data_IF_458532519330
#
_entry.id   IF_458532519330
#
_cell.length_a   1.000
_cell.length_b   1.000
_cell.length_c   1.000
_cell.angle_alpha   90.00
_cell.angle_beta   90.00
_cell.angle_gamma   90.00
#
_symmetry.space_group_name_H-M   'P 1'
#
loop_
_entity.id
_entity.type
_entity.pdbx_description
1 polymer ?
#
# COMPACT_ATOMS: atom_id res chain seq x y z
N UNK A 1 7.77 -2.92 4.72
CA UNK A 1 6.93 -4.40 5.24
C UNK A 1 6.25 -4.13 6.90
N UNK A 2 6.58 -4.04 7.38
CA UNK A 2 6.07 -3.60 8.78
C UNK A 2 4.69 -2.60 8.34
N UNK A 3 4.34 -1.58 7.78
CA UNK A 3 3.23 -1.40 7.18
C UNK A 3 2.19 -1.61 6.78
N UNK A 4 3.07 -2.70 5.92
CA UNK A 4 1.71 -3.36 5.15
C UNK A 4 0.41 -4.62 6.01
N UNK A 5 1.67 -4.75 6.90
CA UNK A 5 1.32 -5.62 7.54
C UNK A 5 0.68 -5.42 8.71
N UNK A 6 0.47 -3.90 9.35
CA UNK A 6 0.07 -3.61 10.19
C UNK A 6 -1.06 -2.76 9.12
N UNK A 7 -1.50 -2.73 8.32
CA UNK A 7 -2.29 -2.36 7.51
C UNK A 7 -3.61 -3.60 7.31
N UNK A 8 -2.91 -4.86 7.34
CA UNK A 8 -4.05 -5.84 7.29
C UNK A 8 -4.39 -6.43 9.01
N UNK A 9 -3.51 -6.03 9.58
CA UNK A 9 -4.00 -6.12 11.10
C UNK A 9 -4.48 -5.42 11.85
N UNK A 10 -4.78 -3.91 10.95
CA UNK A 10 -6.12 -2.80 11.27
C UNK A 10 -7.32 -3.01 10.53
N UNK A 11 -7.67 -3.75 9.26
CA UNK A 11 -8.56 -4.58 9.02
C UNK A 11 -9.09 -5.72 9.55
N UNK A 12 -8.29 -6.26 9.81
CA UNK A 12 -8.91 -8.07 11.06
C UNK A 12 -9.37 -7.45 11.87
N UNK A 13 -8.60 -6.37 12.73
CA UNK A 13 -8.94 -5.77 14.47
C UNK A 13 -10.32 -5.41 14.30
N UNK A 14 -11.15 -4.92 13.42
CA UNK A 14 -12.18 -4.30 13.27
C UNK A 14 -13.67 -5.31 13.76
N UNK A 15 -13.65 -6.31 12.79
CA UNK A 15 -14.49 -7.50 13.10
C UNK A 15 -14.25 -7.88 14.71
N UNK A 16 -12.98 -8.15 15.09
CA UNK A 16 -12.15 -8.52 16.65
C UNK A 16 -13.05 -7.80 17.47
N UNK A 17 -12.74 -6.33 17.11
CA UNK A 17 -13.29 -5.63 18.10
C UNK A 17 -14.34 -5.43 18.61
N UNK A 18 -15.51 -5.56 17.58
CA UNK A 18 -17.02 -5.42 17.56
C UNK A 18 -17.10 -6.63 17.97
N UNK A 19 -16.49 -8.18 17.95
CA UNK A 19 -16.90 -9.07 18.51
C UNK A 19 -16.84 -9.32 19.84
N UNK A 20 -16.03 -8.28 20.47
CA UNK A 20 -15.15 -7.96 21.72
C UNK A 20 -16.35 -7.28 22.36
N UNK A 21 -16.98 -6.56 21.87
CA UNK A 21 -17.54 -5.57 22.77
C UNK A 21 -17.14 -3.90 22.53
N UNK A 22 -15.92 -4.09 22.07
CA UNK A 22 -15.43 -2.08 22.10
C UNK A 22 -15.69 -1.74 20.52
N UNK A 23 -17.01 -1.41 20.90
CA UNK A 23 -17.68 -0.97 19.90
C UNK A 23 -17.17 0.60 19.26
N UNK A 24 -16.29 1.39 20.10
CA UNK A 24 -15.92 3.02 19.90
C UNK A 24 -14.66 2.44 18.88
N UNK A 25 -13.97 1.37 19.61
CA UNK A 25 -12.94 1.48 19.16
C UNK A 25 -13.16 0.60 17.45
N UNK A 26 -14.15 -0.50 17.39
CA UNK A 26 -14.44 -0.79 16.12
C UNK A 26 -14.98 0.20 15.17
N UNK A 27 -16.33 1.24 15.86
CA UNK A 27 -16.18 2.22 14.72
C UNK A 27 -15.18 2.76 14.70
N UNK A 28 -14.36 3.00 15.02
CA UNK A 28 -13.11 4.23 14.24
C UNK A 28 -11.97 3.22 12.95
N UNK A 29 -12.07 2.17 13.82
CA UNK A 29 -11.33 0.96 12.73
C UNK A 29 -12.23 0.86 10.89
N UNK A 30 -13.59 0.54 11.12
CA UNK A 30 -14.64 0.73 10.10
C UNK A 30 -14.29 2.12 9.32
N UNK A 31 -14.62 3.14 10.02
CA UNK A 31 -14.64 4.50 9.49
C UNK A 31 -13.65 5.01 8.62
N UNK A 32 -12.07 4.63 8.64
CA UNK A 32 -10.97 4.54 8.10
C UNK A 32 -11.38 3.77 7.27
N UNK A 33 -11.72 2.90 7.09
CA UNK A 33 -11.58 2.05 5.44
C UNK A 33 -12.71 2.44 5.09
N UNK A 34 -14.07 3.15 5.76
CA UNK A 34 -14.71 3.43 4.97
C UNK A 34 -14.92 4.63 3.45
N UNK A 35 -13.39 4.96 3.59
CA UNK A 35 -13.19 5.87 2.52
C UNK A 35 -12.29 5.69 1.47
N UNK A 36 -12.12 4.22 1.84
CA UNK A 36 -11.77 3.53 0.92
C UNK A 36 -11.97 2.35 -0.08
N UNK A 37 -13.58 1.79 0.72
CA UNK A 37 -13.96 0.91 0.50
C UNK A 37 -15.94 0.95 0.57
N UNK A 38 -16.77 0.69 0.02
CA UNK A 38 -18.27 0.89 0.11
C UNK A 38 -18.51 -0.22 1.36
N UNK A 39 -17.82 -0.73 1.72
CA UNK A 39 -17.65 -2.12 2.88
C UNK A 39 -19.22 -2.60 2.95
N UNK A 40 -19.94 -3.25 1.55
CA UNK A 40 -20.83 -4.14 1.75
C UNK A 40 -21.09 -5.16 2.44
N UNK A 41 -21.46 -5.06 3.69
CA UNK A 41 -21.53 -7.01 4.23
C UNK A 41 -21.43 -8.12 3.08
N UNK A 42 -22.71 -8.37 2.07
CA UNK A 42 -22.93 -9.18 1.25
C UNK A 42 -21.87 -9.22 0.30
N UNK A 43 -20.83 -8.47 0.12
CA UNK A 43 -19.73 -8.93 -0.39
C UNK A 43 -18.06 -8.76 0.14
N UNK A 44 -18.39 -9.10 1.70
CA UNK A 44 -17.43 -9.32 2.38
C UNK A 44 -17.18 -10.16 3.05
N UNK A 45 -15.73 -10.77 3.38
CA UNK A 45 -15.81 -11.86 4.17
C UNK A 45 -15.66 -11.57 5.93
N UNK A 46 -16.41 -12.25 6.66
CA UNK A 46 -16.74 -12.82 8.15
C UNK A 46 -15.90 -12.99 8.77
N UNK A 47 -15.56 -12.79 10.49
CA UNK A 47 -14.77 -12.48 11.19
C UNK A 47 -15.48 -12.70 12.49
N UNK A 48 -15.90 -14.15 13.23
CA UNK A 48 -16.48 -13.68 14.53
C UNK A 48 -18.12 -13.83 14.04
N UNK A 49 -18.46 -13.65 13.16
CA UNK A 49 -19.53 -13.00 12.71
C UNK A 49 -19.64 -11.80 12.34
N UNK A 50 -18.34 -11.00 11.97
CA UNK A 50 -18.85 -9.52 12.27
C UNK A 50 -18.11 -9.49 10.49
N UNK A 51 -18.32 -8.43 9.85
CA UNK A 51 -18.02 -8.49 8.46
C UNK A 51 -16.76 -7.78 8.30
N UNK A 52 -16.07 -8.26 7.66
CA UNK A 52 -14.17 -7.34 7.37
C UNK A 52 -14.53 -5.69 7.08
N UNK A 53 -13.89 -5.07 7.43
CA UNK A 53 -14.06 -3.74 7.23
C UNK A 53 -13.28 -3.18 5.86
N UNK A 54 -13.68 -4.18 5.05
CA UNK A 54 -13.52 -3.96 3.74
C UNK A 54 -14.20 -4.85 3.07
N UNK A 55 -14.56 -4.88 1.60
CA UNK A 55 -14.65 -6.05 1.20
C UNK A 55 -13.92 -6.96 0.77
N UNK A 56 -14.32 -8.12 -0.27
CA UNK A 56 -13.52 -9.26 -0.40
C UNK A 56 -12.52 -8.84 -1.48
N UNK A 57 -12.78 -8.60 -2.64
CA UNK A 57 -11.92 -7.49 -3.20
C UNK A 57 -11.26 -6.55 -2.99
N UNK A 58 -11.15 -5.72 -2.16
CA UNK A 58 -10.05 -4.80 -1.57
C UNK A 58 -9.19 -5.76 -0.67
N UNK A 59 -10.13 -6.23 0.20
CA UNK A 59 -8.98 -7.43 1.63
C UNK A 59 -7.82 -8.27 0.09
N UNK A 60 -8.16 -9.20 -0.68
CA UNK A 60 -7.48 -9.47 -1.82
C UNK A 60 -6.02 -8.44 -2.26
N UNK A 61 -6.43 -7.54 -2.62
CA UNK A 61 -5.58 -6.25 -3.13
C UNK A 61 -4.76 -6.04 -2.00
N UNK A 62 -5.02 -6.07 -0.69
CA UNK A 62 -4.37 -5.60 0.43
C UNK A 62 -3.31 -6.35 0.79
N UNK A 63 -4.16 -7.89 0.88
CA UNK A 63 -3.30 -8.81 1.76
C UNK A 63 -2.36 -9.82 0.37
N UNK A 64 -2.61 -9.75 -0.99
CA UNK A 64 -1.65 -9.56 -2.04
C UNK A 64 -0.61 -8.88 -2.54
N UNK A 65 -0.99 -6.95 -2.21
CA UNK A 65 0.14 -6.81 -1.80
C UNK A 65 1.31 -6.79 -0.56
N UNK A 66 0.68 -7.00 0.46
CA UNK A 66 1.52 -7.27 1.34
C UNK A 66 2.31 -8.78 1.26
N UNK A 67 1.69 -9.55 0.75
CA UNK A 67 2.30 -10.92 0.30
C UNK A 67 3.79 -10.34 -0.96
N UNK A 68 3.28 -9.48 -1.66
CA UNK A 68 4.18 -9.22 -2.96
C UNK A 68 5.41 -8.09 -2.22
N UNK A 69 5.45 -7.18 -1.20
CA UNK A 69 6.18 -6.82 -0.59
C UNK A 69 7.07 -7.80 0.29
N UNK A 70 6.19 -8.57 1.01
CA UNK A 70 7.38 -9.87 1.88
C UNK A 70 7.90 -10.72 0.60
N UNK A 71 7.71 -11.09 -0.37
CA UNK A 71 8.32 -12.38 -1.58
C UNK A 71 9.41 -10.61 -2.20
N UNK A 72 9.46 -9.80 -2.16
CA UNK A 72 9.56 -8.91 -3.00
C UNK A 72 11.18 -8.95 -3.05
N UNK A 73 11.86 -9.20 -2.03
CA UNK A 73 13.27 -9.58 -2.00
C UNK A 73 14.04 -10.68 -2.86
N UNK A 74 12.75 -12.03 -2.66
CA UNK A 74 13.14 -13.54 -3.59
C UNK A 74 12.84 -12.65 -4.68
N UNK A 75 12.38 -12.10 -5.55
CA UNK A 75 12.05 -11.84 -6.76
C UNK A 75 12.89 -10.77 -7.18
N UNK A 76 13.51 -9.59 -6.64
CA UNK A 76 14.14 -8.79 -6.89
C UNK A 76 14.67 -8.26 -5.57
N UNK A 77 16.33 -7.51 -6.38
CA UNK A 77 16.83 -7.17 -5.37
C UNK A 77 16.72 -5.83 -4.59
N UNK A 78 16.58 -5.48 -3.79
CA UNK A 78 16.23 -3.98 -3.02
C UNK A 78 16.97 -2.40 -3.34
N UNK A 79 17.97 -3.01 -4.45
CA UNK A 79 19.22 -2.47 -4.73
C UNK A 79 18.14 -1.41 -6.24
N UNK A 80 17.56 -2.47 -7.08
CA UNK A 80 16.67 -1.88 -8.16
C UNK A 80 15.68 -0.94 -8.15
N UNK A 81 15.83 0.05 -8.69
CA UNK A 81 14.44 1.45 -8.81
C UNK A 81 14.26 1.09 -9.76
N UNK A 82 14.54 0.23 -10.86
CA UNK A 82 13.47 -0.09 -12.30
C UNK A 82 12.05 -0.78 -11.73
N UNK A 83 10.99 -0.15 -12.58
CA UNK A 83 9.83 -0.78 -12.34
C UNK A 83 9.88 -1.78 -14.06
N UNK A 84 8.89 -2.83 -13.60
CA UNK A 84 8.70 -3.70 -14.57
C UNK A 84 7.49 -3.32 -15.85
N UNK A 85 7.98 -3.83 -17.06
CA UNK A 85 7.39 -3.39 -17.91
C UNK A 85 5.57 -2.97 -17.55
N UNK A 86 4.76 -1.29 -18.17
CA UNK A 86 3.15 -1.70 -17.68
C UNK A 86 2.25 -2.76 -18.13
N UNK A 87 2.35 -3.21 -18.88
CA UNK A 87 2.17 -4.27 -19.61
C UNK A 87 1.65 -5.49 -18.53
N UNK A 88 2.49 -5.83 -17.32
CA UNK A 88 2.50 -6.77 -16.29
C UNK A 88 1.35 -6.04 -14.89
N UNK A 89 1.21 -4.98 -15.29
CA UNK A 89 0.19 -4.41 -14.44
C UNK A 89 -1.22 -4.32 -15.38
N UNK A 90 -1.14 -4.05 -16.21
CA UNK A 90 -2.62 -4.00 -16.74
C UNK A 90 -2.91 -5.38 -16.94
N UNK A 91 -2.05 -6.50 -17.23
CA UNK A 91 -2.53 -8.39 -17.62
C UNK A 91 -2.97 -8.36 -16.18
N UNK A 92 -2.11 -7.89 -15.17
CA UNK A 92 -3.00 -8.38 -13.76
C UNK A 92 -4.09 -8.01 -12.85
N UNK A 93 -4.38 -6.20 -13.45
CA UNK A 93 -5.75 -5.93 -13.83
C UNK A 93 -6.87 -6.36 -14.28
N UNK A 94 -6.55 -7.08 -15.39
CA UNK A 94 -7.45 -7.73 -16.64
C UNK A 94 -8.55 -9.02 -15.82
N UNK A 95 -8.12 -9.75 -14.49
CA UNK A 95 -9.06 -10.41 -14.12
C UNK A 95 -9.76 -10.24 -13.23
N UNK A 96 -9.47 -8.95 -12.43
CA UNK A 96 -10.14 -8.28 -11.44
C UNK A 96 -11.06 -7.00 -12.33
N UNK A 97 -10.95 -6.84 -13.62
CA UNK A 97 -11.39 -5.96 -14.44
C UNK A 97 -12.93 -6.61 -15.01
N UNK A 98 -12.32 -8.22 -15.70
CA UNK A 98 -13.30 -9.21 -15.76
C UNK A 98 -14.94 -9.52 -14.89
N UNK A 99 -13.74 -9.63 -13.71
CA UNK A 99 -14.83 -10.23 -12.46
C UNK A 99 -15.50 -9.36 -11.88
N UNK A 100 -15.31 -7.96 -12.08
CA UNK A 100 -16.09 -6.75 -11.51
C UNK A 100 -16.78 -6.42 -13.12
N UNK A 101 -16.97 -6.47 -14.10
CA UNK A 101 -17.60 -6.33 -15.62
C UNK A 101 -18.65 -7.47 -15.03
N UNK A 102 -18.39 -8.88 -15.08
CA UNK A 102 -19.20 -10.10 -15.08
C UNK A 102 -20.29 -9.70 -13.85
N UNK A 103 -19.83 -9.19 -12.50
CA UNK A 103 -20.70 -8.81 -11.96
C UNK A 103 -21.61 -7.79 -11.55
N UNK A 104 -21.08 -6.67 -12.22
CA UNK A 104 -21.72 -5.28 -12.76
C UNK A 104 -22.75 -5.75 -13.75
N UNK A 105 -22.44 -6.48 -14.50
CA UNK A 105 -23.96 -6.68 -15.50
C UNK A 105 -24.89 -7.62 -15.08
N UNK A 106 -24.42 -8.49 -13.93
CA UNK A 106 -25.31 -9.36 -13.37
C UNK A 106 -25.35 -10.97 -14.35
N UNK A 107 -24.16 -10.72 -15.37
CA UNK A 107 -24.06 -12.09 -16.26
C UNK A 107 -23.28 -13.26 -15.28
N UNK A 108 -22.71 -13.03 -14.19
CA UNK A 108 -22.02 -14.28 -13.39
C UNK A 108 -22.01 -13.70 -11.72
N UNK A 109 -22.40 -14.41 -10.95
CA UNK A 109 -22.70 -14.39 -9.50
C UNK A 109 -20.98 -14.46 -9.00
N UNK A 110 -20.17 -13.34 -9.12
CA UNK A 110 -18.93 -13.53 -7.85
C UNK A 110 -19.02 -13.55 -6.68
N UNK A 111 -18.35 -14.78 -6.40
CA UNK A 111 -17.91 -15.60 -5.22
C UNK A 111 -17.40 -14.32 -3.92
N UNK A 112 -17.14 -14.36 -3.18
CA UNK A 112 -16.08 -13.54 -2.04
C UNK A 112 -14.43 -14.18 -3.01
N UNK A 113 -14.78 -15.86 -3.02
CA UNK A 113 -13.46 -16.01 -3.61
C UNK A 113 -12.35 -15.70 -4.32
N UNK A 114 -13.64 -15.70 -5.98
CA UNK A 114 -12.96 -14.92 -6.93
C UNK A 114 -12.80 -13.47 -6.77
N UNK A 115 -13.31 -12.73 -6.23
CA UNK A 115 -12.89 -11.39 -5.67
C UNK A 115 -11.84 -10.97 -5.13
N UNK A 116 -11.54 -12.20 -4.05
CA UNK A 116 -10.57 -11.61 -3.37
C UNK A 116 -8.78 -12.33 -4.13
N UNK A 117 -9.11 -13.23 -4.80
CA UNK A 117 -8.33 -13.90 -5.89
C UNK A 117 -7.83 -13.00 -6.47
N UNK A 118 -8.74 -12.88 -7.72
CA UNK A 118 -8.28 -11.64 -8.48
C UNK A 118 -7.66 -10.67 -8.20
N UNK A 119 -8.18 -10.17 -6.96
CA UNK A 119 -7.53 -8.59 -6.03
C UNK A 119 -6.05 -9.42 -5.97
N UNK A 120 -5.74 -10.49 -5.15
CA UNK A 120 -4.69 -10.37 -5.10
C UNK A 120 -3.50 -10.46 -5.94
N UNK A 121 -3.93 -10.96 -7.07
CA UNK A 121 -3.14 -11.33 -8.80
C UNK A 121 -2.40 -9.63 -8.44
N UNK A 122 -3.84 -8.82 -8.59
CA UNK A 122 -3.88 -7.42 -8.96
C UNK A 122 -2.76 -6.67 -7.81
N UNK A 123 -2.52 -7.00 -6.08
CA UNK A 123 -2.32 -6.40 -5.40
C UNK A 123 -0.92 -6.90 -5.40
N UNK A 124 -0.45 -8.11 -5.62
CA UNK A 124 0.87 -8.46 -5.37
C UNK A 124 1.92 -8.11 -6.54
N UNK A 125 1.11 -7.93 -7.91
CA UNK A 125 1.88 -7.23 -9.03
C UNK A 125 2.09 -5.78 -8.77
N UNK A 126 1.41 -4.93 -8.38
CA UNK A 126 1.45 -3.46 -7.94
C UNK A 126 2.55 -3.55 -6.73
N UNK A 127 2.54 -4.37 -5.93
CA UNK A 127 3.55 -4.17 -5.21
C UNK A 127 5.34 -4.11 -5.69
N UNK A 128 5.14 -5.09 -6.93
CA UNK A 128 6.38 -4.93 -8.08
C UNK A 128 6.85 -3.17 -8.12
N UNK A 129 5.92 -2.62 -8.40
CA UNK A 129 6.10 -0.81 -8.86
C UNK A 129 5.93 0.16 -7.99
N UNK A 130 5.20 -0.59 -6.48
CA UNK A 130 4.96 0.04 -5.42
C UNK A 130 6.76 0.64 -4.36
N UNK A 131 7.15 -0.83 -4.33
CA UNK A 131 8.39 -0.90 -3.61
C UNK A 131 9.82 -0.34 -4.28
N UNK A 132 9.80 -0.47 -5.83
CA UNK A 132 11.25 0.25 -6.06
C UNK A 132 10.80 1.75 -6.06
N UNK A 133 9.31 2.42 -6.40
CA UNK A 133 8.82 3.58 -6.40
C UNK A 133 9.49 4.25 -5.14
N UNK A 134 8.89 3.59 -4.00
CA UNK A 134 9.37 3.78 -2.54
C UNK A 134 10.85 4.50 -2.17
N UNK A 135 11.52 3.18 -2.66
CA UNK A 135 13.17 2.86 -2.41
C UNK A 135 13.70 4.12 -3.35
N UNK A 136 13.30 4.52 -4.62
CA UNK A 136 14.00 5.59 -5.05
C UNK A 136 13.59 6.71 -4.82
N UNK A 137 12.82 7.04 -3.88
CA UNK A 137 12.23 7.89 -3.72
C UNK A 137 12.89 8.39 -1.63
N UNK A 138 12.99 7.46 -1.17
CA UNK A 138 13.74 7.20 0.11
C UNK A 138 15.43 8.00 -0.64
N UNK A 139 16.18 7.31 -1.16
CA UNK A 139 17.13 7.78 -1.96
C UNK A 139 17.24 9.36 -2.48
N UNK A 140 16.20 10.04 -2.92
CA UNK A 140 16.46 10.93 -3.39
C UNK A 140 16.25 11.68 -1.61
N UNK A 141 15.30 11.50 -0.77
CA UNK A 141 15.22 12.45 0.17
C UNK A 141 16.74 12.52 1.13
N UNK A 142 17.48 11.37 0.70
CA UNK A 142 19.10 11.10 1.38
C UNK A 142 19.77 11.97 0.95
N UNK A 143 20.00 11.99 -0.50
CA UNK A 143 20.62 13.10 -1.53
C UNK A 143 20.42 14.22 -1.32
N UNK A 144 19.21 14.81 -0.98
CA UNK A 144 18.84 15.82 -0.77
C UNK A 144 19.20 16.69 0.65
N UNK A 145 19.06 15.50 1.34
CA UNK A 145 19.83 15.85 2.81
C UNK A 145 21.22 16.04 2.78
N UNK A 146 22.11 14.86 2.80
CA UNK A 146 23.30 15.47 2.21
C UNK A 146 23.82 16.50 1.76
N UNK A 147 23.05 16.93 0.03
CA UNK A 147 23.64 18.03 -0.23
C UNK A 147 23.29 19.28 0.72
N UNK A 148 22.42 19.24 1.41
CA UNK A 148 21.87 20.84 2.56
C UNK A 148 22.77 20.43 3.53
N UNK A 149 23.09 19.57 3.96
CA UNK A 149 24.35 19.23 4.92
C UNK A 149 25.89 19.77 4.39
N UNK A 150 25.95 19.27 3.48
CA UNK A 150 27.43 20.19 2.35
C UNK A 150 27.42 21.31 2.31
N UNK A 151 26.31 22.21 1.99
CA UNK A 151 26.20 23.48 1.66
C UNK A 151 26.16 24.23 3.37
N UNK A 152 25.56 23.69 4.12
CA UNK A 152 25.87 24.36 5.22
C UNK A 152 27.23 24.19 5.80
N UNK A 153 28.08 23.53 5.97
CA UNK A 153 29.45 22.97 6.22
C UNK A 153 30.47 23.82 5.69
N UNK A 154 30.35 23.68 4.14
CA UNK A 154 30.90 24.59 3.44
C UNK A 154 31.00 26.24 3.59
N UNK A 155 29.61 26.70 3.93
CA UNK A 155 29.47 28.15 4.54
C UNK A 155 29.92 28.45 5.85
N UNK A 156 30.14 27.61 6.88
CA UNK A 156 31.12 27.47 7.85
C UNK A 156 32.66 27.64 7.78
N UNK A 157 32.99 26.98 7.22
CA UNK A 157 34.34 27.01 6.50
C UNK A 157 34.71 27.92 5.64
N UNK A 158 34.10 28.81 5.24
CA UNK A 158 34.48 30.55 4.70
C UNK A 158 35.10 30.72 5.97
N UNK A 159 36.81 31.04 5.55
CA UNK A 159 37.56 32.17 6.32
C UNK A 159 36.35 33.34 6.28
N UNK A 160 36.50 34.30 7.30
CA UNK A 160 35.71 35.79 7.33
C UNK A 160 37.29 36.31 6.85
N UNK A 161 36.69 36.68 5.61
CA UNK A 161 37.21 37.83 4.74
C UNK A 161 37.48 39.06 5.11
N UNK A 162 38.62 39.40 5.86
CA UNK A 162 38.64 40.75 6.81
C UNK A 162 39.23 41.47 5.39
N UNK A 163 38.23 42.03 4.61
CA UNK A 163 38.19 42.79 3.15
C UNK A 163 37.75 44.05 3.86
N UNK A 164 38.63 45.06 4.83
CA UNK A 164 38.11 46.54 4.67
C UNK A 164 40.23 47.11 4.82
N UNK A 165 40.61 47.19 3.46
CA UNK A 165 41.49 47.94 3.36
C UNK A 165 41.12 49.22 3.10
N UNK A 166 40.73 50.20 4.48
CA UNK A 166 40.85 51.87 4.48
C UNK A 166 41.86 52.28 3.78
N UNK A 167 41.63 53.13 2.15
CA UNK A 167 42.47 53.89 1.67
C UNK A 167 41.51 55.41 1.70
#
# INVERSE_FOLDING_TARGET
>A
MALALAWLGLILSAPLLRASGHEASAFVAYRVFAALCHQLPERSFYLDGQPLAVCARCFGIYAGFALGVVCYPLVRSLRRTDTPARRWLLLAALPTGIDFALGFTGLWANTHTSRALTGALLGAVAALYVVPGLIAFGLLIERRAQARAKILTTDFDKPFSKGGKMA
#
